data_IF_997375177341
#
_entry.id   IF_997375177341
#
_cell.length_a   1.000
_cell.length_b   1.000
_cell.length_c   1.000
_cell.angle_alpha   90.00
_cell.angle_beta   90.00
_cell.angle_gamma   90.00
#
_symmetry.space_group_name_H-M   'P 1'
#
loop_
_entity.id
_entity.type
_entity.pdbx_description
1 polymer ?
#
# COMPACT_ATOMS: atom_id res chain seq x y z
N UNK A 1 23.64 -3.83 -31.75
CA UNK A 1 22.96 -4.03 -30.61
C UNK A 1 22.39 -2.89 -30.37
N UNK A 2 21.08 -2.66 -30.19
CA UNK A 2 19.88 -2.14 -29.61
C UNK A 2 20.45 -2.03 -27.89
N UNK A 3 20.80 -1.05 -27.66
CA UNK A 3 21.10 -0.43 -26.01
C UNK A 3 19.52 -0.13 -25.49
N UNK A 4 18.85 -1.04 -24.62
CA UNK A 4 17.99 -0.43 -23.61
C UNK A 4 18.30 0.33 -22.86
N UNK A 5 17.55 1.51 -22.56
CA UNK A 5 17.46 2.24 -21.00
C UNK A 5 16.31 1.84 -20.12
N UNK A 6 17.06 0.88 -19.24
CA UNK A 6 16.21 0.40 -18.04
C UNK A 6 16.41 1.36 -16.96
N UNK A 7 15.22 2.34 -16.44
CA UNK A 7 15.15 3.51 -15.43
C UNK A 7 14.77 2.53 -14.63
N UNK A 8 15.34 2.30 -13.45
CA UNK A 8 14.50 1.67 -12.23
C UNK A 8 13.94 2.67 -11.49
N UNK A 9 12.71 2.88 -11.34
CA UNK A 9 11.51 3.73 -10.82
C UNK A 9 11.66 3.05 -9.23
N UNK A 10 12.29 3.39 -8.21
CA UNK A 10 12.57 2.62 -6.57
C UNK A 10 12.03 3.63 -6.11
N UNK A 11 11.12 4.85 -6.36
CA UNK A 11 10.81 5.68 -5.27
C UNK A 11 9.89 5.30 -3.93
N UNK A 12 9.57 4.16 -4.03
CA UNK A 12 9.52 3.21 -2.84
C UNK A 12 9.69 1.91 -2.54
N UNK A 13 10.82 1.72 -2.01
CA UNK A 13 11.31 0.09 -2.39
C UNK A 13 10.38 -0.59 -1.10
N UNK A 14 10.34 0.08 -0.08
CA UNK A 14 10.02 -0.62 1.02
C UNK A 14 8.53 -1.19 0.92
N UNK A 15 7.83 -2.09 2.09
CA UNK A 15 6.41 -2.06 2.21
C UNK A 15 5.97 -2.96 3.42
N UNK A 16 4.84 -2.69 3.59
CA UNK A 16 4.77 -3.39 5.21
C UNK A 16 3.26 -3.54 4.53
N UNK A 17 2.99 -5.17 5.50
CA UNK A 17 1.80 -5.93 5.12
C UNK A 17 0.58 -5.77 6.88
N UNK A 18 0.11 -5.65 6.49
CA UNK A 18 -0.95 -5.17 7.77
C UNK A 18 -2.52 -6.02 7.91
N UNK A 19 -2.63 -7.07 8.98
CA UNK A 19 -4.10 -7.55 9.06
C UNK A 19 -4.00 -9.09 9.05
N UNK A 20 -4.65 -10.33 8.58
CA UNK A 20 -4.66 -11.21 8.34
C UNK A 20 -5.80 -11.29 7.06
N UNK A 21 -5.31 -12.05 5.91
CA UNK A 21 -6.58 -12.59 4.83
C UNK A 21 -7.74 -13.01 5.66
N UNK A 22 -7.90 -13.86 6.46
CA UNK A 22 -9.05 -14.78 6.75
C UNK A 22 -9.50 -13.94 7.92
N UNK A 23 -9.62 -12.71 8.11
CA UNK A 23 -10.07 -11.75 8.98
C UNK A 23 -10.31 -10.51 8.52
N UNK A 24 -11.16 -10.55 7.31
CA UNK A 24 -11.31 -8.91 6.74
C UNK A 24 -10.62 -8.44 6.01
N UNK A 25 -9.19 -9.28 5.29
CA UNK A 25 -8.39 -8.92 4.59
C UNK A 25 -7.41 -8.48 5.37
N UNK A 26 -6.07 -8.57 4.00
CA UNK A 26 -4.87 -7.49 4.61
C UNK A 26 -4.56 -6.45 3.67
N UNK A 27 -4.25 -5.73 3.70
CA UNK A 27 -3.37 -4.58 3.16
C UNK A 27 -2.20 -4.16 3.28
N UNK A 28 -1.34 -4.23 1.74
CA UNK A 28 -0.06 -4.35 1.29
C UNK A 28 0.78 -2.62 1.40
N UNK A 29 1.09 -1.90 1.76
CA UNK A 29 1.49 -0.55 1.22
C UNK A 29 2.93 -0.46 1.29
N UNK A 30 3.14 0.39 -0.01
CA UNK A 30 4.82 0.87 -0.76
C UNK A 30 5.19 2.55 0.12
N UNK A 31 6.52 2.03 0.46
CA UNK A 31 6.43 3.47 1.12
C UNK A 31 7.97 3.38 0.94
N UNK A 32 8.89 4.47 1.72
CA UNK A 32 10.39 4.85 1.86
C UNK A 32 10.63 4.52 3.33
N UNK A 33 11.02 3.45 4.29
CA UNK A 33 11.56 3.68 5.08
C UNK A 33 12.41 4.42 5.76
N UNK A 34 13.22 4.93 4.73
CA UNK A 34 14.01 6.38 5.27
C UNK A 34 13.32 7.43 5.93
N UNK A 35 11.68 7.48 5.03
CA UNK A 35 11.31 8.78 5.57
C UNK A 35 9.66 8.48 5.96
N UNK A 36 10.04 8.18 7.77
CA UNK A 36 8.93 7.63 8.05
C UNK A 36 7.67 8.70 8.11
N UNK A 37 7.92 9.74 8.33
CA UNK A 37 6.68 10.96 8.22
C UNK A 37 5.74 10.91 7.12
N UNK A 38 6.61 10.50 6.12
CA UNK A 38 5.81 10.17 4.57
C UNK A 38 5.39 9.12 4.28
N UNK A 39 6.01 8.09 5.06
CA UNK A 39 5.21 6.64 5.29
C UNK A 39 3.96 6.57 6.23
N UNK A 40 3.75 7.01 7.03
CA UNK A 40 3.21 7.03 8.57
C UNK A 40 2.19 7.60 7.66
N UNK A 41 2.00 8.29 6.47
CA UNK A 41 0.78 9.61 6.58
C UNK A 41 0.47 8.65 4.79
N UNK A 42 0.73 7.85 4.06
CA UNK A 42 0.49 6.71 3.79
C UNK A 42 -0.38 5.57 4.10
N UNK A 43 0.46 5.02 5.55
CA UNK A 43 -0.52 3.86 6.28
C UNK A 43 -2.08 4.64 6.84
N UNK A 44 -2.07 5.75 7.19
CA UNK A 44 -3.16 6.29 7.39
C UNK A 44 -4.21 6.65 6.60
N UNK A 45 -3.55 6.93 5.36
CA UNK A 45 -4.57 6.73 4.05
C UNK A 45 -5.16 5.44 3.39
N UNK A 46 -3.88 4.12 3.76
CA UNK A 46 -4.65 3.00 2.92
C UNK A 46 -5.63 2.53 4.03
N UNK A 47 -5.50 3.05 5.74
CA UNK A 47 -6.37 2.34 6.38
C UNK A 47 -8.20 3.19 6.05
N UNK A 48 -7.56 4.14 5.89
CA UNK A 48 -8.95 5.03 5.38
C UNK A 48 -10.06 4.24 4.27
N UNK A 49 -9.15 4.15 3.10
CA UNK A 49 -9.46 3.34 2.16
C UNK A 49 -9.90 2.10 2.21
N UNK A 50 -9.41 1.50 3.39
CA UNK A 50 -9.43 0.16 3.84
C UNK A 50 -11.27 0.03 4.31
N UNK A 51 -11.14 0.73 5.25
CA UNK A 51 -12.16 1.11 6.13
C UNK A 51 -13.54 1.90 5.03
N UNK A 52 -13.37 2.55 4.29
CA UNK A 52 -13.92 2.82 3.76
C UNK A 52 -15.04 1.79 2.15
N UNK A 53 -13.90 0.78 1.96
CA UNK A 53 -14.29 -0.58 1.38
C UNK A 53 -14.98 -1.33 1.91
N UNK A 54 -14.89 -1.76 3.01
CA UNK A 54 -15.38 -2.34 3.68
C UNK A 54 -16.90 -2.30 4.61
N UNK A 55 -16.67 -0.77 4.71
CA UNK A 55 -18.01 -0.09 4.42
C UNK A 55 -19.22 -0.29 3.15
N UNK A 56 -18.63 -0.36 2.31
CA UNK A 56 -19.10 -0.08 1.11
C UNK A 56 -19.40 -1.22 0.50
N UNK A 57 -18.63 -2.26 0.53
CA UNK A 57 -18.73 -3.85 -0.20
C UNK A 57 -19.67 -4.58 0.90
N UNK A 58 -19.48 -4.31 1.91
CA UNK A 58 -20.98 -4.93 2.73
C UNK A 58 -22.44 -4.20 2.67
N UNK A 59 -22.37 -3.28 1.49
CA UNK A 59 -23.49 -2.68 1.58
C UNK A 59 -24.33 -3.72 0.37
N UNK A 60 -23.59 -3.87 -0.69
CA UNK A 60 -23.32 -4.84 -1.89
C UNK A 60 -23.29 -6.47 -1.98
N UNK A 61 -23.33 -6.92 -0.85
CA UNK A 61 -23.26 -8.31 -0.83
C UNK A 61 -24.99 -9.13 -0.03
#
# INVERSE_FOLDING_TARGET
>A
MEESIQKVVNDNPDSIEIGTPAKGGAVKIYGNFDDEAAFKAKIDNAKKVKEYAQANISVNI
#
